data_IF_479072927992
#
_entry.id   IF_479072927992
#
_cell.length_a   1.000
_cell.length_b   1.000
_cell.length_c   1.000
_cell.angle_alpha   90.00
_cell.angle_beta   90.00
_cell.angle_gamma   90.00
#
_symmetry.space_group_name_H-M   'P 1'
#
loop_
_entity.id
_entity.type
_entity.pdbx_description
1 polymer ?
#
# COMPACT_ATOMS: atom_id res chain seq x y z
N UNK A 1 -8.71 30.42 23.03
CA UNK A 1 -9.35 30.56 21.91
C UNK A 1 -9.71 29.46 21.45
N UNK A 2 -11.29 28.93 21.35
CA UNK A 2 -11.60 27.46 21.11
C UNK A 2 -12.44 27.81 20.16
N UNK A 3 -11.43 27.14 18.78
CA UNK A 3 -12.21 27.65 17.71
C UNK A 3 -13.27 25.56 17.84
N UNK A 4 -14.44 26.39 17.99
CA UNK A 4 -16.06 25.61 18.10
C UNK A 4 -16.24 25.56 16.33
N UNK A 5 -15.87 24.62 15.50
CA UNK A 5 -15.83 24.43 14.23
C UNK A 5 -17.54 23.58 14.33
N UNK A 6 -18.68 24.37 14.17
CA UNK A 6 -19.87 23.15 13.54
C UNK A 6 -19.51 22.26 12.79
N UNK A 7 -19.47 20.33 13.10
CA UNK A 7 -19.50 20.03 12.64
C UNK A 7 -20.62 19.62 11.43
N UNK A 8 -20.53 20.02 10.20
CA UNK A 8 -21.26 19.81 9.24
C UNK A 8 -21.94 18.58 9.17
N UNK A 9 -22.94 18.67 9.16
CA UNK A 9 -24.07 17.23 8.98
C UNK A 9 -23.85 16.61 7.60
N UNK A 10 -23.18 16.23 7.60
CA UNK A 10 -23.26 15.19 5.72
C UNK A 10 -24.35 14.59 5.83
N UNK A 11 -25.40 14.48 5.37
CA UNK A 11 -26.37 13.81 5.24
C UNK A 11 -25.79 12.35 4.75
N UNK A 12 -25.84 11.66 5.55
CA UNK A 12 -25.73 10.38 5.55
C UNK A 12 -24.76 9.53 3.99
N UNK A 13 -24.32 9.04 3.92
CA UNK A 13 -24.33 8.56 2.19
C UNK A 13 -25.09 7.65 2.22
N UNK A 14 -26.09 7.70 1.20
CA UNK A 14 -26.84 6.81 0.74
C UNK A 14 -26.63 5.71 -0.46
N UNK A 15 -26.38 4.65 -0.03
CA UNK A 15 -26.52 3.99 -1.01
C UNK A 15 -27.46 3.10 -2.01
N UNK A 16 -27.51 3.93 -3.12
CA UNK A 16 -28.60 3.55 -3.85
C UNK A 16 -27.95 1.87 -4.70
N UNK A 17 -28.46 0.38 -4.52
CA UNK A 17 -28.35 -0.52 -5.48
C UNK A 17 -29.05 -0.38 -6.52
N UNK A 18 -28.28 -0.63 -7.16
CA UNK A 18 -29.06 -1.53 -9.22
C UNK A 18 -28.89 -2.48 -9.16
N UNK A 19 -29.61 -3.16 -8.98
CA UNK A 19 -29.76 -5.63 -9.13
C UNK A 19 -29.03 -5.56 -10.49
N UNK A 20 -29.15 -4.81 -11.29
CA UNK A 20 -28.85 -4.90 -13.24
C UNK A 20 -27.20 -4.30 -13.17
N UNK A 21 -27.02 -3.26 -13.12
CA UNK A 21 -25.79 -3.04 -12.55
C UNK A 21 -24.84 -3.43 -12.20
N UNK A 22 -24.89 -4.25 -10.87
CA UNK A 22 -24.40 -4.69 -9.75
C UNK A 22 -24.22 -6.26 -11.11
N UNK A 23 -25.08 -6.84 -11.34
CA UNK A 23 -25.46 -8.03 -11.87
C UNK A 23 -24.43 -7.97 -13.13
N UNK A 24 -24.33 -7.13 -14.20
CA UNK A 24 -23.65 -7.01 -15.46
C UNK A 24 -22.13 -6.40 -14.70
N UNK A 25 -21.58 -5.84 -13.65
CA UNK A 25 -20.37 -5.89 -13.06
C UNK A 25 -19.94 -7.37 -12.76
N UNK A 26 -21.00 -7.36 -11.87
CA UNK A 26 -20.32 -9.20 -11.45
C UNK A 26 -19.96 -9.97 -12.94
N UNK A 27 -20.89 -10.40 -13.98
CA UNK A 27 -20.44 -11.38 -14.58
C UNK A 27 -19.22 -10.68 -15.62
N UNK A 28 -19.28 -9.21 -15.72
CA UNK A 28 -17.96 -8.99 -16.16
C UNK A 28 -16.73 -9.24 -15.25
N UNK A 29 -16.33 -9.42 -13.97
CA UNK A 29 -15.68 -9.45 -12.88
C UNK A 29 -15.72 -11.38 -13.24
N UNK A 30 -15.99 -11.92 -13.39
CA UNK A 30 -16.02 -13.22 -13.68
C UNK A 30 -15.41 -13.83 -14.87
N UNK A 31 -16.41 -13.19 -16.63
CA UNK A 31 -15.25 -13.48 -17.13
C UNK A 31 -13.67 -13.17 -17.39
N UNK A 32 -13.73 -11.94 -16.68
CA UNK A 32 -12.10 -11.51 -16.57
C UNK A 32 -11.13 -12.27 -15.97
N UNK A 33 -11.67 -13.07 -14.58
CA UNK A 33 -11.60 -13.67 -13.44
C UNK A 33 -11.02 -15.00 -14.43
N UNK A 34 -11.82 -15.45 -15.15
CA UNK A 34 -12.03 -16.60 -16.23
C UNK A 34 -10.93 -16.30 -17.20
N UNK A 35 -10.50 -15.34 -17.73
CA UNK A 35 -9.83 -15.07 -19.16
C UNK A 35 -8.32 -15.35 -18.39
N UNK A 36 -7.97 -14.90 -16.72
CA UNK A 36 -6.75 -15.20 -16.04
C UNK A 36 -6.50 -16.29 -15.32
N UNK A 37 -7.04 -17.61 -15.63
CA UNK A 37 -6.88 -18.82 -15.12
C UNK A 37 -7.78 -19.13 -13.40
N UNK A 38 -8.86 -17.95 -13.98
CA UNK A 38 -10.07 -18.21 -12.51
C UNK A 38 -9.45 -17.17 -11.32
N UNK A 39 -10.80 -17.45 -10.48
CA UNK A 39 -10.44 -16.40 -9.40
C UNK A 39 -9.65 -16.91 -8.25
N UNK A 40 -9.19 -18.62 -8.47
CA UNK A 40 -8.34 -19.11 -7.82
C UNK A 40 -6.58 -18.47 -8.24
N UNK A 41 -6.28 -18.37 -9.42
CA UNK A 41 -4.95 -18.42 -10.09
C UNK A 41 -5.24 -16.42 -9.41
N UNK A 42 -5.94 -16.03 -9.61
CA UNK A 42 -5.84 -14.48 -8.64
C UNK A 42 -5.22 -14.75 -7.09
N UNK A 43 -6.02 -15.36 -6.38
CA UNK A 43 -5.95 -15.30 -5.10
C UNK A 43 -4.62 -15.84 -4.63
N UNK A 44 -4.39 -16.75 -5.58
CA UNK A 44 -2.81 -17.64 -4.99
C UNK A 44 -1.70 -17.03 -5.73
N UNK A 45 -2.05 -16.08 -6.32
CA UNK A 45 -0.93 -14.81 -6.91
C UNK A 45 -0.73 -13.71 -5.53
N UNK A 46 -2.05 -13.29 -5.48
CA UNK A 46 -2.08 -12.36 -4.44
C UNK A 46 -1.66 -13.00 -2.59
N UNK A 47 -1.87 -14.17 -2.23
CA UNK A 47 -0.69 -14.84 -1.30
C UNK A 47 0.41 -14.95 -1.55
N UNK A 48 0.82 -15.45 -3.09
CA UNK A 48 2.15 -15.37 -3.23
C UNK A 48 3.07 -13.95 -3.38
N UNK A 49 2.16 -12.52 -3.72
CA UNK A 49 2.78 -11.52 -3.12
C UNK A 49 2.78 -10.84 -1.46
N UNK A 50 1.31 -11.71 -1.16
CA UNK A 50 1.82 -11.25 0.79
C UNK A 50 2.96 -11.80 1.39
N UNK A 51 2.81 -13.24 0.44
CA UNK A 51 4.45 -14.19 1.62
C UNK A 51 5.85 -13.88 1.55
N UNK A 52 5.74 -12.81 -0.47
CA UNK A 52 7.23 -12.06 -0.78
C UNK A 52 7.51 -11.44 -0.24
N UNK A 53 6.07 -10.45 0.24
CA UNK A 53 6.57 -8.88 1.61
C UNK A 53 6.70 -9.35 2.85
N UNK A 54 6.49 -10.48 3.09
CA UNK A 54 6.40 -11.06 4.48
C UNK A 54 7.94 -11.71 5.03
N UNK A 55 8.56 -12.35 3.76
CA UNK A 55 9.65 -12.46 3.68
C UNK A 55 10.84 -11.46 3.91
N UNK A 56 10.56 -10.74 2.55
CA UNK A 56 11.37 -9.28 2.56
C UNK A 56 11.27 -8.66 3.79
N UNK A 57 10.46 -8.41 4.49
CA UNK A 57 10.29 -7.06 5.59
C UNK A 57 10.14 -7.88 6.82
N UNK A 58 9.31 -8.93 6.86
CA UNK A 58 9.05 -9.22 8.82
C UNK A 58 10.14 -10.53 8.72
N UNK A 59 10.99 -10.74 8.28
CA UNK A 59 11.76 -11.79 8.30
C UNK A 59 13.64 -11.22 7.86
N UNK A 60 13.77 -10.58 6.93
CA UNK A 60 15.02 -9.83 6.64
C UNK A 60 15.13 -8.38 6.56
N UNK A 61 14.13 -7.80 6.97
CA UNK A 61 14.34 -6.51 7.07
C UNK A 61 15.88 -5.51 7.57
N UNK A 62 16.41 -6.23 8.56
CA UNK A 62 17.73 -6.06 8.90
C UNK A 62 19.03 -5.84 7.69
N UNK A 63 19.24 -7.05 6.95
CA UNK A 63 19.67 -7.44 5.89
C UNK A 63 18.96 -6.79 4.70
N UNK A 64 18.09 -5.75 4.55
CA UNK A 64 17.10 -6.25 3.22
C UNK A 64 18.17 -6.12 2.29
N UNK A 65 18.47 -6.13 0.74
CA UNK A 65 18.72 -5.80 -0.45
C UNK A 65 18.68 -4.33 -1.21
N UNK A 66 19.07 -4.15 -1.97
CA UNK A 66 18.15 -3.02 -2.70
C UNK A 66 17.58 -3.75 -3.99
N UNK A 67 17.95 -5.10 -4.64
CA UNK A 67 17.24 -5.80 -5.64
C UNK A 67 16.17 -6.03 -5.25
N UNK A 68 16.11 -6.91 -3.64
CA UNK A 68 14.91 -7.74 -3.11
C UNK A 68 13.55 -6.93 -2.88
N UNK A 69 14.03 -5.70 -2.58
CA UNK A 69 13.00 -4.39 -2.56
C UNK A 69 12.64 -3.39 -3.58
N UNK A 70 13.44 -3.91 -4.75
CA UNK A 70 13.07 -3.67 -6.00
C UNK A 70 12.39 -4.43 -7.00
N UNK A 71 12.44 -5.69 -6.55
CA UNK A 71 11.33 -7.17 -6.86
C UNK A 71 10.31 -6.65 -6.12
N UNK A 72 10.03 -6.49 -4.98
CA UNK A 72 8.90 -6.37 -4.21
C UNK A 72 7.81 -5.12 -4.54
N UNK A 73 8.84 -4.08 -5.53
CA UNK A 73 8.19 -2.78 -6.12
C UNK A 73 7.47 -3.20 -7.26
N UNK A 74 8.29 -4.06 -7.73
CA UNK A 74 7.57 -4.77 -9.11
C UNK A 74 6.16 -4.73 -9.64
N UNK A 75 5.74 -5.40 -7.94
CA UNK A 75 3.90 -5.95 -7.30
C UNK A 75 3.48 -4.56 -7.78
N UNK A 76 3.85 -3.11 -7.55
CA UNK A 76 3.30 -2.20 -6.90
C UNK A 76 3.45 -1.48 -8.39
N UNK A 77 2.32 -1.00 -9.56
CA UNK A 77 3.14 -0.81 -10.76
C UNK A 77 3.28 1.20 -10.86
N UNK A 78 2.63 1.75 -9.62
CA UNK A 78 3.07 2.89 -9.18
C UNK A 78 4.05 3.22 -8.77
N UNK A 79 4.33 2.66 -7.68
CA UNK A 79 6.01 2.36 -6.85
C UNK A 79 6.81 2.52 -7.67
N UNK A 80 6.97 1.21 -8.57
CA UNK A 80 7.36 0.40 -9.55
C UNK A 80 8.27 1.96 -10.47
N UNK A 81 7.26 2.79 -11.06
CA UNK A 81 7.53 3.51 -11.58
C UNK A 81 8.54 5.41 -11.23
N UNK A 82 8.28 4.98 -10.17
CA UNK A 82 8.66 6.33 -9.03
C UNK A 82 9.44 5.99 -7.65
N UNK A 83 9.58 4.99 -7.18
CA UNK A 83 10.88 4.60 -6.35
C UNK A 83 12.03 4.99 -6.66
N UNK A 84 12.45 5.03 -8.24
CA UNK A 84 13.71 5.10 -8.86
C UNK A 84 14.03 7.23 -8.68
N UNK A 85 12.95 7.66 -8.31
CA UNK A 85 13.21 9.51 -8.17
C UNK A 85 13.35 9.52 -6.91
N UNK A 86 13.01 8.38 -5.70
CA UNK A 86 13.59 8.51 -4.12
C UNK A 86 14.81 7.95 -4.36
N UNK A 87 15.35 7.00 -4.91
CA UNK A 87 16.64 6.59 -4.72
C UNK A 87 17.36 7.14 -5.67
N UNK A 88 17.33 8.26 -6.67
CA UNK A 88 18.10 9.17 -6.74
C UNK A 88 18.36 10.74 -5.58
N UNK A 89 17.67 11.03 -4.60
CA UNK A 89 17.44 11.97 -3.98
C UNK A 89 18.28 10.91 -2.52
N UNK A 90 18.06 10.00 -1.93
CA UNK A 90 18.55 9.53 -0.95
C UNK A 90 18.60 7.89 -1.02
N UNK A 91 20.13 7.43 -0.67
CA UNK A 91 21.11 6.15 -0.72
C UNK A 91 19.53 5.07 -0.62
N UNK A 92 20.22 4.01 -0.75
CA UNK A 92 19.65 2.96 -0.55
C UNK A 92 19.37 2.38 1.09
N UNK A 93 20.66 2.67 1.54
CA UNK A 93 20.60 2.73 3.25
C UNK A 93 19.92 3.48 3.84
N UNK A 94 19.60 4.26 3.50
CA UNK A 94 18.65 5.99 4.06
C UNK A 94 17.71 5.23 3.72
N UNK A 95 16.97 4.95 3.05
CA UNK A 95 15.44 4.75 2.43
C UNK A 95 15.45 2.66 3.08
N UNK A 96 16.10 2.24 3.49
CA UNK A 96 16.11 1.08 4.58
C UNK A 96 16.08 1.31 6.21
N UNK A 97 16.94 2.27 6.30
CA UNK A 97 16.69 2.75 7.58
C UNK A 97 14.61 3.40 7.89
N UNK A 98 14.56 4.63 6.64
CA UNK A 98 13.59 4.67 6.54
C UNK A 98 12.52 3.65 7.00
N UNK A 99 12.87 2.31 6.19
CA UNK A 99 11.64 1.05 6.47
C UNK A 99 11.82 0.43 7.84
N UNK A 100 13.09 0.38 8.19
CA UNK A 100 13.22 -0.10 9.54
C UNK A 100 12.06 0.68 10.57
N UNK A 101 12.37 2.12 10.52
CA UNK A 101 11.36 2.95 11.37
C UNK A 101 9.92 2.40 11.38
N UNK A 102 9.34 1.91 9.86
CA UNK A 102 8.48 1.92 9.97
C UNK A 102 7.94 0.56 10.16
N UNK A 103 8.58 0.07 10.12
CA UNK A 103 8.52 -2.09 11.23
C UNK A 103 8.61 -1.49 12.32
N UNK A 104 9.67 -1.39 13.02
CA UNK A 104 10.05 -0.86 14.70
C UNK A 104 8.88 -0.80 15.35
N UNK A 105 8.32 -1.81 16.41
CA UNK A 105 7.48 -1.37 17.67
C UNK A 105 6.37 -0.74 16.75
N UNK A 106 5.63 -0.81 15.87
CA UNK A 106 3.95 -0.76 15.39
C UNK A 106 3.42 -2.16 15.92
N UNK A 107 2.07 -1.30 15.82
CA UNK A 107 1.05 -1.99 16.33
C UNK A 107 -0.34 -0.98 15.84
N UNK A 108 -1.43 -2.01 16.29
CA UNK A 108 -2.76 -1.44 15.77
C UNK A 108 -2.97 0.20 16.03
N UNK A 109 -2.39 0.49 17.17
CA UNK A 109 -2.70 1.37 18.26
C UNK A 109 -1.84 2.76 16.85
N UNK A 110 -0.62 2.63 17.16
CA UNK A 110 -0.31 3.57 16.00
C UNK A 110 0.51 3.51 14.87
N UNK A 111 0.06 2.49 14.03
CA UNK A 111 -0.13 2.56 12.62
C UNK A 111 -0.12 3.55 11.90
N UNK A 112 -0.93 4.63 12.06
CA UNK A 112 -1.19 5.81 11.37
C UNK A 112 0.44 6.52 11.58
N UNK A 113 0.43 6.85 12.63
CA UNK A 113 1.53 7.78 13.38
C UNK A 113 3.18 7.40 12.70
N UNK A 114 3.21 5.80 12.06
CA UNK A 114 4.47 5.09 11.79
C UNK A 114 3.82 5.44 10.29
N UNK A 115 3.18 5.25 9.46
CA UNK A 115 2.70 5.57 8.36
C UNK A 115 2.88 7.33 7.96
N UNK A 116 2.40 8.37 8.58
CA UNK A 116 2.84 9.79 8.70
C UNK A 116 4.36 10.02 8.92
N UNK A 117 5.10 9.41 9.68
CA UNK A 117 6.59 9.45 9.64
C UNK A 117 7.46 8.87 8.64
N UNK A 118 6.64 7.91 7.91
CA UNK A 118 7.50 7.30 6.88
C UNK A 118 6.74 8.20 5.27
N UNK A 119 5.96 8.47 5.52
CA UNK A 119 5.80 10.06 4.42
C UNK A 119 6.77 11.70 4.82
N UNK A 120 6.85 11.42 6.21
CA UNK A 120 7.39 12.49 6.52
C UNK A 120 9.02 12.47 6.01
N UNK A 121 9.27 11.29 6.27
CA UNK A 121 10.66 10.99 6.23
C UNK A 121 11.36 10.74 4.61
N UNK A 122 10.31 10.51 3.67
CA UNK A 122 10.35 10.68 2.08
C UNK A 122 9.91 12.12 1.64
N UNK A 123 9.97 13.00 2.35
CA UNK A 123 9.08 14.27 1.67
C UNK A 123 7.92 14.31 0.95
N UNK A 124 7.09 13.50 1.24
CA UNK A 124 5.88 12.98 0.34
C UNK A 124 5.00 14.12 0.32
N UNK A 125 4.06 14.49 -0.61
CA UNK A 125 3.33 15.22 -0.67
C UNK A 125 1.67 14.57 -1.22
N UNK A 126 0.86 15.22 -0.94
CA UNK A 126 -0.52 14.81 -1.48
C UNK A 126 -0.78 13.81 -2.78
N UNK A 127 0.39 14.54 -3.52
CA UNK A 127 0.78 13.69 -4.70
C UNK A 127 1.10 12.66 -4.95
N UNK A 128 1.86 12.11 -3.54
CA UNK A 128 2.96 10.92 -3.31
C UNK A 128 2.21 10.19 -2.80
N UNK A 129 0.73 9.78 -2.85
CA UNK A 129 -0.27 8.95 -2.48
C UNK A 129 0.78 7.30 -2.01
N UNK A 130 1.33 6.61 -3.32
CA UNK A 130 1.62 5.53 -3.65
C UNK A 130 3.33 5.71 -2.45
N UNK A 131 4.00 6.76 -1.97
CA UNK A 131 4.45 6.51 -0.64
C UNK A 131 3.54 5.62 0.80
N UNK A 132 2.04 6.07 0.91
CA UNK A 132 1.63 5.77 1.85
C UNK A 132 0.99 4.33 1.46
N UNK A 133 0.56 3.90 0.17
CA UNK A 133 0.31 3.09 -0.40
C UNK A 133 1.63 1.78 -0.15
N UNK A 134 2.69 2.25 -0.34
CA UNK A 134 3.79 1.16 -0.61
C UNK A 134 4.11 0.75 1.23
N UNK A 135 4.11 1.87 2.16
CA UNK A 135 4.32 2.10 3.50
C UNK A 135 2.85 0.72 3.80
N UNK A 136 1.61 1.20 3.36
CA UNK A 136 0.67 0.14 3.78
C UNK A 136 0.59 -1.49 3.31
N UNK A 137 1.42 -1.69 2.30
CA UNK A 137 1.83 -2.70 1.65
C UNK A 137 3.25 -3.76 2.68
N UNK A 138 4.01 -2.87 2.93
CA UNK A 138 5.35 -3.04 3.87
C UNK A 138 4.53 -3.46 5.04
N UNK A 139 3.98 -2.86 5.70
CA UNK A 139 3.15 -3.23 7.04
C UNK A 139 2.03 -4.16 7.04
N UNK A 140 1.70 -5.00 5.88
CA UNK A 140 0.27 -5.98 5.61
C UNK A 140 1.16 -7.29 5.92
#
# INVERSE_FOLDING_TARGET
MTLNRPLQSFSNPELHLDGRRLRTAFNSMVDCAEKLGGIEVIVEGLSGKSILFQRTFCDSAENLLESEFLDTCAFMPTVRRRIKSVLERLSFSDLNQIIHMLLTDVSVENVDEHIETFESSLQSTSKDRWIRDLAAEILH
#
